data_IF_047618894936
#
_entry.id   IF_047618894936
#
_cell.length_a   1.000
_cell.length_b   1.000
_cell.length_c   1.000
_cell.angle_alpha   90.00
_cell.angle_beta   90.00
_cell.angle_gamma   90.00
#
_symmetry.space_group_name_H-M   'P 1'
#
loop_
_entity.id
_entity.type
_entity.pdbx_description
1 polymer ?
#
# COMPACT_ATOMS: atom_id res chain seq x y z
N UNK A 1 -4.18 -12.92 -9.22
CA UNK A 1 -4.80 -11.14 -9.63
C UNK A 1 -4.81 -10.18 -8.50
N UNK A 2 -3.22 -9.43 -8.06
CA UNK A 2 -3.44 -8.13 -7.44
C UNK A 2 -3.93 -7.06 -8.16
N UNK A 3 -5.30 -6.87 -8.09
CA UNK A 3 -6.15 -5.63 -8.15
C UNK A 3 -5.93 -4.84 -7.34
N UNK A 4 -5.33 -3.57 -8.23
CA UNK A 4 -5.28 -2.75 -7.77
C UNK A 4 -6.56 -1.67 -7.39
N UNK A 5 -7.07 -1.98 -6.23
CA UNK A 5 -7.90 -0.84 -5.27
C UNK A 5 -8.39 -1.83 -4.35
N UNK A 6 -7.85 -2.77 -3.65
CA UNK A 6 -8.14 -3.60 -2.65
C UNK A 6 -9.14 -3.58 -1.70
N UNK A 7 -9.42 -1.83 -1.52
CA UNK A 7 -10.60 -1.26 -0.80
C UNK A 7 -11.74 -1.70 -1.63
N UNK A 8 -11.87 -1.86 -2.40
CA UNK A 8 -13.52 -2.19 -2.92
C UNK A 8 -13.42 -3.96 -3.43
N UNK A 9 -12.52 -4.00 -3.90
CA UNK A 9 -12.26 -5.90 -4.82
C UNK A 9 -12.50 -6.68 -3.68
N UNK A 10 -12.17 -6.72 -2.23
CA UNK A 10 -12.36 -7.33 -1.17
C UNK A 10 -13.37 -7.40 -0.59
N UNK A 11 -14.59 -6.18 -0.66
CA UNK A 11 -15.98 -6.19 -0.16
C UNK A 11 -16.63 -6.60 -1.36
N UNK A 12 -17.01 -6.12 -2.98
CA UNK A 12 -17.09 -6.83 -3.99
C UNK A 12 -17.30 -8.54 -4.38
N UNK A 13 -15.86 -8.76 -3.31
CA UNK A 13 -15.26 -10.56 -3.35
C UNK A 13 -16.30 -11.33 -2.71
N UNK A 14 -16.67 -10.59 -1.32
CA UNK A 14 -17.34 -11.11 -0.66
C UNK A 14 -18.89 -10.84 -0.22
N UNK A 15 -19.29 -9.99 -1.17
CA UNK A 15 -21.02 -10.33 -1.64
C UNK A 15 -20.88 -11.16 -2.86
N UNK A 16 -19.95 -11.08 -3.72
CA UNK A 16 -20.21 -12.40 -4.62
C UNK A 16 -20.01 -13.97 -3.79
N UNK A 17 -19.14 -13.89 -3.33
CA UNK A 17 -19.01 -15.00 -2.55
C UNK A 17 -20.16 -15.49 -1.07
N UNK A 18 -21.04 -14.64 -0.89
CA UNK A 18 -22.19 -14.47 0.06
C UNK A 18 -23.39 -14.84 -0.90
N UNK A 19 -23.49 -14.21 -1.94
CA UNK A 19 -24.70 -14.74 -2.86
C UNK A 19 -24.40 -16.03 -3.47
N UNK A 20 -23.28 -16.50 -3.86
CA UNK A 20 -22.68 -18.29 -4.05
C UNK A 20 -23.11 -18.96 -2.78
N UNK A 21 -23.43 -18.31 -1.59
CA UNK A 21 -23.66 -19.44 -0.53
C UNK A 21 -22.09 -19.69 0.13
N UNK A 22 -21.16 -19.36 -0.34
CA UNK A 22 -19.86 -20.13 0.02
C UNK A 22 -18.47 -18.92 0.72
N UNK A 23 -19.80 -18.19 1.37
CA UNK A 23 -18.69 -17.30 1.93
C UNK A 23 -17.72 -17.49 2.90
N UNK A 24 -16.85 -17.32 3.09
CA UNK A 24 -15.67 -17.74 4.80
C UNK A 24 -15.40 -16.59 4.62
N UNK A 25 -15.06 -15.81 5.74
CA UNK A 25 -14.59 -14.73 6.38
C UNK A 25 -13.23 -14.99 6.87
N UNK A 26 -12.96 -16.16 7.68
CA UNK A 26 -11.27 -16.56 7.45
C UNK A 26 -10.97 -17.16 5.91
N UNK A 27 -11.31 -17.04 5.16
CA UNK A 27 -10.34 -17.44 3.51
C UNK A 27 -10.73 -16.19 2.78
N UNK A 28 -10.96 -15.18 2.93
CA UNK A 28 -10.65 -13.71 2.10
C UNK A 28 -9.95 -12.94 2.68
N UNK A 29 -9.01 -12.59 1.65
CA UNK A 29 -7.83 -11.60 2.27
C UNK A 29 -7.67 -10.76 1.34
N UNK A 30 -7.38 -9.49 1.97
CA UNK A 30 -6.74 -8.35 0.96
C UNK A 30 -5.09 -8.54 1.20
N UNK A 31 -4.62 -8.58 0.05
CA UNK A 31 -3.30 -8.30 0.07
C UNK A 31 -2.99 -7.28 0.32
N UNK A 32 -2.01 -6.72 1.40
CA UNK A 32 -1.44 -5.37 1.93
C UNK A 32 -0.08 -5.48 2.08
N UNK A 33 0.70 -6.72 1.84
CA UNK A 33 1.84 -7.38 2.24
C UNK A 33 3.26 -6.04 1.73
N UNK A 34 2.85 -5.47 0.43
CA UNK A 34 3.39 -4.53 -0.13
C UNK A 34 3.60 -3.54 0.01
N UNK A 35 2.52 -2.83 0.77
CA UNK A 35 2.71 -1.75 1.54
C UNK A 35 3.89 -1.91 3.14
N UNK A 36 3.69 -2.97 3.63
CA UNK A 36 4.16 -3.57 4.87
C UNK A 36 5.92 -3.25 4.22
N UNK A 37 6.44 -3.75 2.99
CA UNK A 37 7.55 -3.80 3.10
C UNK A 37 8.10 -2.20 2.38
N UNK A 38 7.31 -1.53 1.71
CA UNK A 38 7.56 -0.40 1.26
C UNK A 38 7.80 0.79 2.56
N UNK A 39 6.97 0.18 4.00
CA UNK A 39 6.71 1.47 5.20
C UNK A 39 8.57 1.18 5.78
N UNK A 40 8.50 -0.73 6.07
CA UNK A 40 9.89 -1.21 6.39
C UNK A 40 11.08 -0.71 5.86
N UNK A 41 11.03 -0.56 3.89
CA UNK A 41 12.39 -0.23 3.65
C UNK A 41 12.48 1.60 3.58
N UNK A 42 11.40 2.19 3.78
CA UNK A 42 11.76 3.68 3.98
C UNK A 42 12.05 3.66 5.47
N UNK A 43 11.19 3.05 6.48
CA UNK A 43 11.82 2.79 7.54
C UNK A 43 13.26 2.70 8.41
N UNK A 44 13.83 1.67 7.47
CA UNK A 44 15.29 1.19 7.38
C UNK A 44 16.22 2.50 6.63
N UNK A 45 15.89 2.90 5.77
CA UNK A 45 16.47 4.05 4.78
C UNK A 45 16.63 5.42 5.70
N UNK A 46 15.58 5.79 6.59
CA UNK A 46 15.68 7.11 7.69
C UNK A 46 16.48 6.63 8.60
N UNK A 47 16.70 5.33 9.91
CA UNK A 47 17.05 5.02 10.81
C UNK A 47 18.22 4.17 10.65
N UNK A 48 18.55 4.44 8.87
CA UNK A 48 19.77 3.87 8.31
C UNK A 48 20.63 2.14 9.33
N UNK A 49 19.76 1.31 9.48
CA UNK A 49 19.75 0.23 9.58
C UNK A 49 19.08 -0.94 8.61
N UNK A 50 19.45 -2.41 8.80
CA UNK A 50 18.58 -3.30 7.61
C UNK A 50 17.47 -3.49 8.01
N UNK A 51 16.87 -3.62 6.61
CA UNK A 51 15.38 -3.68 6.36
C UNK A 51 14.94 -5.34 7.19
N UNK A 52 15.62 -5.78 7.23
CA UNK A 52 15.27 -7.31 7.73
C UNK A 52 15.49 -7.13 9.35
N UNK A 53 15.57 -6.26 9.97
CA UNK A 53 15.31 -5.65 11.49
C UNK A 53 14.40 -5.07 11.69
N UNK A 54 13.63 -4.45 10.57
CA UNK A 54 12.46 -3.47 11.09
C UNK A 54 11.27 -4.18 10.70
N UNK A 55 10.38 -4.11 12.03
CA UNK A 55 8.89 -4.62 11.87
C UNK A 55 8.24 -3.33 11.88
N UNK A 56 7.69 -2.73 10.82
CA UNK A 56 6.55 -1.69 11.23
C UNK A 56 5.05 -2.05 11.01
N UNK A 57 4.52 -2.38 11.61
CA UNK A 57 2.83 -2.77 11.30
C UNK A 57 2.08 -1.72 10.50
N UNK A 58 1.25 -1.96 9.88
CA UNK A 58 0.74 -1.48 8.93
C UNK A 58 -0.41 -1.46 8.50
N UNK A 59 -1.74 -0.21 9.21
CA UNK A 59 -3.25 -0.82 9.15
C UNK A 59 -4.09 0.21 8.51
N UNK A 60 -5.42 -0.11 7.91
CA UNK A 60 -6.03 0.43 7.53
C UNK A 60 -6.33 0.17 6.27
N UNK A 61 -6.03 0.26 4.50
CA UNK A 61 -6.46 -0.10 3.49
C UNK A 61 -5.31 0.01 2.70
N UNK A 62 -5.45 -0.12 1.24
CA UNK A 62 -4.49 -0.01 0.08
C UNK A 62 -4.33 1.11 -0.91
N UNK A 63 -4.99 1.99 -0.42
CA UNK A 63 -5.01 3.11 -1.16
C UNK A 63 -4.67 4.65 -0.35
N UNK A 64 -3.64 5.66 -0.53
CA UNK A 64 -3.23 6.66 -0.53
C UNK A 64 -3.56 6.95 1.31
N UNK A 65 -3.99 7.66 1.50
CA UNK A 65 -4.08 8.12 2.81
C UNK A 65 -4.49 7.06 4.19
N UNK A 66 -5.40 5.96 3.30
CA UNK A 66 -5.63 4.92 4.01
C UNK A 66 -4.61 4.15 4.77
N UNK A 67 -3.51 3.80 4.14
CA UNK A 67 -2.49 3.00 4.39
C UNK A 67 -2.26 3.81 5.69
N UNK A 68 -1.96 3.44 6.92
CA UNK A 68 -1.14 4.09 8.04
C UNK A 68 -0.21 2.81 8.62
N UNK A 69 0.87 3.32 8.30
CA UNK A 69 2.18 2.53 9.08
C UNK A 69 2.12 3.28 10.63
N UNK A 70 2.39 2.44 11.42
CA UNK A 70 2.57 2.47 12.56
C UNK A 70 3.85 2.70 13.83
N UNK A 71 4.77 3.42 12.65
CA UNK A 71 6.39 4.10 13.23
C UNK A 71 6.65 3.91 14.81
N UNK A 72 5.57 4.31 15.44
CA UNK A 72 5.36 4.59 17.12
C UNK A 72 5.86 2.76 17.69
N UNK A 73 5.35 1.93 17.18
CA UNK A 73 5.46 0.54 17.55
C UNK A 73 6.37 -0.48 17.16
N UNK A 74 7.38 1.02 16.51
CA UNK A 74 8.71 -0.27 15.83
C UNK A 74 9.48 -0.01 17.59
N UNK A 75 9.69 -1.26 18.32
CA UNK A 75 10.93 -1.59 19.52
C UNK A 75 12.68 -1.42 19.63
N UNK A 76 12.55 -0.77 17.82
CA UNK A 76 13.99 0.07 17.35
C UNK A 76 13.99 1.31 17.72
N UNK A 77 14.44 1.47 19.38
CA UNK A 77 14.19 2.68 19.74
C UNK A 77 15.64 4.08 19.31
N UNK A 78 14.85 4.16 18.29
CA UNK A 78 15.07 5.81 17.81
C UNK A 78 14.64 7.14 17.96
N UNK A 79 15.00 7.75 18.63
CA UNK A 79 14.88 9.18 18.60
C UNK A 79 14.21 9.81 17.53
N UNK A 80 12.79 9.21 16.85
CA UNK A 80 12.53 9.78 15.65
C UNK A 80 11.60 11.00 16.61
N UNK A 81 12.05 11.62 16.75
CA UNK A 81 10.98 13.39 17.19
C UNK A 81 9.86 13.27 16.92
N UNK A 82 8.56 13.49 17.62
CA UNK A 82 7.38 13.30 16.32
C UNK A 82 6.94 13.94 15.52
N UNK A 83 7.64 15.06 15.50
CA UNK A 83 7.70 16.04 14.17
C UNK A 83 8.37 14.99 13.04
N UNK A 84 9.09 14.66 13.43
CA UNK A 84 9.97 13.87 12.03
C UNK A 84 8.99 12.69 11.49
N UNK A 85 8.27 11.86 12.62
CA UNK A 85 6.98 11.13 12.26
C UNK A 85 5.99 11.53 11.30
N UNK A 86 5.58 12.67 11.74
CA UNK A 86 4.25 13.23 10.18
C UNK A 86 5.32 13.40 9.11
N UNK A 87 6.05 13.64 9.14
CA UNK A 87 6.89 14.29 7.29
C UNK A 87 7.20 13.27 7.00
N UNK A 88 7.21 12.12 7.76
CA UNK A 88 7.43 10.27 7.12
C UNK A 88 6.51 9.62 6.15
N UNK A 89 5.75 9.98 7.39
CA UNK A 89 3.75 9.85 6.96
C UNK A 89 3.57 10.53 5.34
N UNK A 90 3.83 11.45 5.40
CA UNK A 90 3.08 13.03 4.08
C UNK A 90 4.11 12.50 3.48
N UNK A 91 5.25 11.71 3.39
CA UNK A 91 6.24 11.52 2.11
C UNK A 91 6.09 10.54 1.42
N UNK A 92 5.94 9.40 2.12
CA UNK A 92 5.32 7.79 2.00
C UNK A 92 3.85 8.06 1.36
N UNK A 93 2.98 8.66 1.65
CA UNK A 93 1.52 9.19 0.82
C UNK A 93 1.66 9.54 -0.57
N UNK A 94 2.78 10.73 -0.62
CA UNK A 94 3.35 11.40 -1.91
C UNK A 94 4.12 10.80 -2.86
N UNK A 95 5.52 9.66 -2.04
CA UNK A 95 5.95 8.60 -3.12
C UNK A 95 4.79 8.06 -4.08
N UNK A 96 3.68 7.45 -3.10
CA UNK A 96 2.66 6.55 -3.36
C UNK A 96 1.98 7.14 -4.64
N UNK A 97 1.30 8.40 -4.53
CA UNK A 97 0.62 8.91 -5.43
C UNK A 97 1.47 9.03 -6.69
N UNK A 98 2.90 9.77 -6.71
CA UNK A 98 4.00 9.61 -8.15
C UNK A 98 4.23 8.38 -8.44
N UNK A 99 3.92 7.83 -7.66
CA UNK A 99 3.79 6.13 -8.50
C UNK A 99 2.82 5.69 -9.29
N UNK A 100 1.64 6.07 -8.67
CA UNK A 100 0.33 5.64 -8.93
C UNK A 100 0.30 6.62 -10.20
N UNK A 101 0.26 7.76 -10.21
CA UNK A 101 0.70 8.67 -11.27
C UNK A 101 1.83 8.48 -12.40
N UNK A 102 2.57 8.01 -12.36
CA UNK A 102 3.50 7.23 -13.29
C UNK A 102 2.78 6.13 -13.50
N UNK A 103 2.52 5.00 -13.06
CA UNK A 103 1.89 3.71 -13.76
C UNK A 103 0.96 4.38 -14.92
N UNK A 104 0.22 5.83 -14.40
CA UNK A 104 -1.51 5.94 -15.07
C UNK A 104 -0.79 6.33 -16.29
N UNK A 105 0.46 7.00 -16.26
CA UNK A 105 1.36 7.74 -17.53
C UNK A 105 1.98 7.09 -18.70
N UNK A 106 2.18 6.03 -18.13
CA UNK A 106 2.81 4.37 -18.70
C UNK A 106 1.81 3.85 -18.82
N UNK A 107 0.38 3.81 -18.69
CA UNK A 107 -0.74 3.21 -18.94
C UNK A 107 -1.53 4.15 -19.85
N UNK A 108 -1.58 5.11 -20.47
CA UNK A 108 -2.22 5.77 -21.41
C UNK A 108 -2.45 5.71 -22.80
N UNK A 109 -3.58 4.98 -22.63
CA UNK A 109 -3.72 4.53 -24.29
C UNK A 109 -3.66 5.47 -25.45
N UNK A 110 -3.37 6.81 -25.50
CA UNK A 110 -2.48 7.62 -26.34
C UNK A 110 -0.78 7.02 -26.47
N UNK A 111 -0.77 6.41 -25.84
CA UNK A 111 1.21 5.95 -25.96
C UNK A 111 1.07 4.82 -27.37
N UNK A 112 0.10 4.36 -27.47
CA UNK A 112 0.01 2.95 -27.86
C UNK A 112 -0.69 3.07 -29.57
N UNK A 113 0.75 3.38 -30.45
CA UNK A 113 0.47 3.95 -32.18
C UNK A 113 -0.48 2.86 -32.77
N UNK A 114 -0.93 1.76 -32.27
CA UNK A 114 -1.92 0.64 -32.86
C UNK A 114 -2.89 0.56 -33.53
N UNK A 115 -3.79 1.78 -31.95
CA UNK A 115 -4.98 2.11 -31.81
C UNK A 115 -5.54 3.20 -32.69
N UNK A 116 -5.07 3.42 -33.89
CA UNK A 116 -5.58 4.64 -35.12
C UNK A 116 -6.15 3.74 -36.15
N UNK A 117 -6.09 3.18 -36.48
CA UNK A 117 -6.42 1.97 -37.49
C UNK A 117 -8.14 1.11 -37.09
N UNK A 118 -8.77 1.88 -36.66
CA UNK A 118 -10.37 0.86 -36.36
C UNK A 118 -11.37 1.61 -36.61
#
# INVERSE_FOLDING_TARGET
MISNLVNSTVPIAAEVFKKAGIYDEKKLFGVTTLDVVHAKTFYAGKAKVLVSGVNVPVVGGHAGITILPLFSQEHLNLMLCQMKISKLLQREHKKEEQRLSKQRLEKDPLHYPWRKNC
#
